data_IF_757513669789
#
_entry.id   IF_757513669789
#
_cell.length_a   1.000
_cell.length_b   1.000
_cell.length_c   1.000
_cell.angle_alpha   90.00
_cell.angle_beta   90.00
_cell.angle_gamma   90.00
#
_symmetry.space_group_name_H-M   'P 1'
#
loop_
_entity.id
_entity.type
_entity.pdbx_description
1 polymer ?
#
# COMPACT_ATOMS: atom_id res chain seq x y z
N UNK A 1 -7.68 3.43 -45.86
CA UNK A 1 -7.18 2.34 -44.94
C UNK A 1 -7.81 1.62 -43.55
N UNK A 2 -7.63 1.17 -43.98
CA UNK A 2 -8.03 -0.27 -43.03
C UNK A 2 -7.61 -0.55 -41.54
N UNK A 3 -7.97 -0.60 -40.22
CA UNK A 3 -7.18 -1.42 -39.49
C UNK A 3 -8.36 -1.77 -38.23
N UNK A 4 -7.74 -2.37 -37.50
CA UNK A 4 -8.47 -3.56 -36.35
C UNK A 4 -7.30 -3.15 -35.71
N UNK A 5 -8.53 -2.92 -34.20
CA UNK A 5 -8.18 -2.42 -32.57
C UNK A 5 -8.85 -3.84 -31.75
N UNK A 6 -7.44 -4.59 -31.23
CA UNK A 6 -8.02 -5.44 -30.53
C UNK A 6 -7.47 -4.77 -28.71
N UNK A 7 -8.03 -4.90 -27.63
CA UNK A 7 -7.67 -5.22 -26.68
C UNK A 7 -6.72 -6.06 -26.11
N UNK A 8 -5.53 -5.98 -25.99
CA UNK A 8 -5.21 -6.80 -25.27
C UNK A 8 -4.86 -7.23 -24.00
N UNK A 9 -5.26 -6.20 -23.06
CA UNK A 9 -5.20 -6.33 -21.49
C UNK A 9 -6.55 -5.40 -20.75
N UNK A 10 -6.94 -5.73 -20.06
CA UNK A 10 -7.82 -4.58 -19.10
C UNK A 10 -8.01 -5.56 -17.76
N UNK A 11 -7.25 -4.30 -16.86
CA UNK A 11 -7.18 -5.12 -15.58
C UNK A 11 -8.16 -4.05 -14.81
N UNK A 12 -9.12 -4.65 -13.95
CA UNK A 12 -10.09 -3.73 -12.19
C UNK A 12 -9.56 -3.57 -11.44
N UNK A 13 -9.04 -2.32 -10.65
CA UNK A 13 -8.58 -1.71 -9.92
C UNK A 13 -9.24 -2.52 -8.60
N UNK A 14 -8.31 -2.81 -7.99
CA UNK A 14 -8.51 -3.42 -6.31
C UNK A 14 -8.92 -2.96 -5.46
N UNK A 15 -9.93 -2.64 -4.40
CA UNK A 15 -10.07 -2.15 -3.49
C UNK A 15 -9.90 -2.94 -2.32
N UNK A 16 -9.10 -2.30 -1.52
CA UNK A 16 -8.49 -2.96 -0.53
C UNK A 16 -9.46 -2.70 0.78
N UNK A 17 -9.57 -3.33 1.87
CA UNK A 17 -10.41 -3.33 2.97
C UNK A 17 -10.05 -1.65 3.98
N UNK A 18 -11.23 -1.09 3.98
CA UNK A 18 -11.18 0.26 4.66
C UNK A 18 -10.99 0.23 6.01
N UNK A 19 -11.61 -1.42 7.21
CA UNK A 19 -10.84 -1.41 7.90
C UNK A 19 -9.53 -1.34 8.42
N UNK A 20 -9.21 -2.34 7.10
CA UNK A 20 -7.60 -2.13 7.24
C UNK A 20 -6.73 -0.40 7.24
N UNK A 21 -7.35 0.04 6.22
CA UNK A 21 -7.10 1.58 5.97
C UNK A 21 -7.05 2.35 7.51
N UNK A 22 -8.58 2.15 7.97
CA UNK A 22 -9.09 3.09 9.14
C UNK A 22 -7.98 2.40 10.13
N UNK A 23 -7.50 1.48 10.08
CA UNK A 23 -6.54 0.81 11.88
C UNK A 23 -4.86 1.32 11.51
N UNK A 24 -4.74 1.03 10.11
CA UNK A 24 -3.00 1.53 9.53
C UNK A 24 -3.07 3.22 10.18
N UNK A 25 -4.13 3.69 9.42
CA UNK A 25 -4.59 5.17 9.75
C UNK A 25 -4.22 5.97 11.38
N UNK A 26 -4.97 5.01 11.86
CA UNK A 26 -5.67 5.21 13.63
C UNK A 26 -3.80 4.91 14.34
N UNK A 27 -3.20 4.13 14.03
CA UNK A 27 -1.95 3.45 14.10
C UNK A 27 -0.68 4.84 14.14
N UNK A 28 -0.97 5.40 12.83
CA UNK A 28 -0.15 6.37 12.17
C UNK A 28 -0.11 7.81 13.51
N UNK A 29 -1.61 7.78 13.01
CA UNK A 29 -2.04 9.07 14.47
C UNK A 29 -1.67 8.88 15.56
N UNK A 30 -2.12 7.61 16.40
CA UNK A 30 -1.56 7.57 17.87
C UNK A 30 0.18 7.53 17.83
N UNK A 31 0.63 7.19 17.24
CA UNK A 31 1.99 7.25 17.22
C UNK A 31 2.85 8.88 16.61
N UNK A 32 1.62 9.68 16.25
CA UNK A 32 2.16 11.25 15.75
C UNK A 32 2.93 10.86 14.03
N UNK A 33 3.11 9.90 13.69
CA UNK A 33 3.45 9.62 12.05
C UNK A 33 2.00 10.13 11.66
N UNK A 34 2.88 11.79 10.24
CA UNK A 34 1.79 12.05 8.95
C UNK A 34 1.36 10.80 8.21
N UNK A 35 0.53 10.68 7.79
CA UNK A 35 -0.17 9.95 7.11
C UNK A 35 -0.86 10.45 6.39
N UNK A 36 -1.11 9.94 4.91
CA UNK A 36 -2.53 10.41 4.13
C UNK A 36 -2.81 9.09 3.11
N UNK A 37 -4.23 8.91 3.41
CA UNK A 37 -4.71 7.65 1.83
C UNK A 37 -3.96 7.79 0.55
N UNK A 38 -4.02 7.47 -0.17
CA UNK A 38 -3.74 6.93 -1.37
C UNK A 38 -3.98 6.01 -2.16
N UNK A 39 -4.79 5.63 -3.53
CA UNK A 39 -4.30 4.96 -4.36
C UNK A 39 -2.91 4.51 -4.61
N UNK A 40 -2.54 2.84 -4.72
CA UNK A 40 -1.56 2.42 -5.53
C UNK A 40 -1.12 2.52 -7.01
N UNK A 41 -0.52 3.18 -7.62
CA UNK A 41 -0.50 3.19 -9.18
C UNK A 41 0.22 1.93 -9.89
N UNK A 42 0.72 1.09 -8.52
CA UNK A 42 1.32 -0.13 -9.41
C UNK A 42 0.82 -1.47 -8.32
N UNK A 43 0.78 -2.23 -9.28
CA UNK A 43 0.30 -3.98 -8.59
C UNK A 43 1.28 -4.31 -7.95
N UNK A 44 0.98 -4.71 -7.04
CA UNK A 44 1.23 -5.73 -5.30
C UNK A 44 0.40 -7.01 -5.25
N UNK A 45 0.98 -7.84 -4.60
CA UNK A 45 0.52 -8.93 -4.16
C UNK A 45 -1.03 -9.19 -3.54
N UNK A 46 -0.70 -7.84 -2.87
CA UNK A 46 -1.98 -7.74 -1.73
C UNK A 46 -3.16 -7.50 -2.81
N UNK A 47 -3.43 -6.93 -4.01
CA UNK A 47 -4.04 -7.47 -5.16
C UNK A 47 -4.98 -8.37 -5.29
N UNK A 48 -3.99 -9.54 -5.07
CA UNK A 48 -4.53 -11.08 -4.95
C UNK A 48 -4.67 -11.42 -3.83
N UNK A 49 -4.34 -10.67 -2.78
CA UNK A 49 -4.56 -11.54 -1.55
C UNK A 49 -6.07 -11.56 -1.36
N UNK A 50 -7.27 -10.15 -1.72
CA UNK A 50 -7.81 -9.56 -1.47
C UNK A 50 -9.15 -11.08 -1.90
N UNK A 51 -8.55 -12.06 -2.96
CA UNK A 51 -9.14 -13.25 -3.54
C UNK A 51 -9.28 -14.19 -2.11
N UNK A 52 -7.83 -13.70 -1.42
CA UNK A 52 -8.32 -15.28 0.20
C UNK A 52 -8.59 -14.90 1.44
N UNK A 53 -8.75 -13.06 1.54
CA UNK A 53 -8.81 -12.57 2.72
C UNK A 53 -9.51 -11.45 2.71
N UNK A 54 -10.36 -11.09 3.99
CA UNK A 54 -11.49 -10.15 3.96
C UNK A 54 -10.35 -8.68 4.55
N UNK A 55 -9.15 -8.91 5.18
CA UNK A 55 -8.60 -8.09 5.85
C UNK A 55 -7.46 -7.89 5.47
N UNK A 56 -7.14 -7.21 3.82
CA UNK A 56 -6.04 -6.66 2.83
C UNK A 56 -5.97 -5.46 3.18
N UNK A 57 -4.54 -4.68 4.05
CA UNK A 57 -4.13 -3.11 3.42
C UNK A 57 -2.60 -3.07 3.21
N UNK A 58 -2.49 -2.26 2.88
CA UNK A 58 -1.03 -1.62 2.37
C UNK A 58 -0.53 -0.61 3.25
N UNK A 59 0.71 -0.30 3.60
CA UNK A 59 1.25 1.24 4.01
C UNK A 59 2.50 1.26 3.16
N UNK A 60 2.63 2.58 2.74
CA UNK A 60 3.88 3.08 1.66
C UNK A 60 4.51 4.03 2.69
N UNK A 61 5.89 3.95 1.88
CA UNK A 61 6.72 4.84 2.87
C UNK A 61 7.31 5.42 1.60
N UNK A 62 7.54 6.91 1.38
CA UNK A 62 8.36 7.72 0.60
C UNK A 62 9.23 7.36 -0.19
N UNK A 63 9.54 7.22 -1.10
CA UNK A 63 11.09 7.14 -2.01
C UNK A 63 11.41 8.38 -2.97
N UNK A 64 12.77 8.25 -2.39
CA UNK A 64 13.03 9.68 -3.03
C UNK A 64 12.84 9.69 -4.70
N UNK A 65 12.53 10.86 -4.94
CA UNK A 65 11.92 11.84 -6.04
C UNK A 65 10.49 10.42 -6.86
N UNK A 66 10.29 9.81 -6.07
CA UNK A 66 9.14 8.61 -6.34
C UNK A 66 10.35 7.49 -7.70
N UNK A 67 11.37 7.58 -7.53
CA UNK A 67 11.50 6.62 -8.53
C UNK A 67 11.44 5.32 -7.92
N UNK A 68 11.71 4.25 -8.45
CA UNK A 68 11.59 2.52 -8.32
C UNK A 68 11.78 1.62 -9.65
N UNK A 69 12.61 0.39 -9.14
CA UNK A 69 12.70 -0.24 -10.62
C UNK A 69 13.65 0.35 -10.81
N UNK A 70 14.65 1.00 -10.17
CA UNK A 70 15.95 1.75 -10.93
C UNK A 70 17.44 1.65 -10.09
N UNK A 71 18.24 1.63 -9.93
CA UNK A 71 19.96 1.48 -9.08
C UNK A 71 19.40 2.75 -8.25
N UNK A 72 18.86 3.84 -8.54
CA UNK A 72 18.84 5.16 -7.84
C UNK A 72 17.91 5.11 -6.55
N UNK A 73 16.90 3.98 -6.43
CA UNK A 73 15.51 3.60 -5.80
C UNK A 73 16.36 3.90 -4.20
N UNK A 74 15.60 4.62 -3.57
CA UNK A 74 16.09 4.83 -2.11
C UNK A 74 15.23 5.72 -1.42
N UNK A 75 15.04 4.85 0.01
CA UNK A 75 14.29 5.31 1.27
C UNK A 75 14.91 6.09 2.41
N UNK A 76 14.28 7.19 2.98
CA UNK A 76 15.11 8.03 4.34
C UNK A 76 14.97 6.89 5.38
N UNK A 77 15.65 6.35 5.74
CA UNK A 77 15.68 5.27 6.98
C UNK A 77 14.74 5.82 8.23
N UNK A 78 14.51 7.47 8.39
CA UNK A 78 13.62 7.61 9.41
C UNK A 78 11.79 7.32 9.10
N UNK A 79 12.02 7.20 7.50
CA UNK A 79 10.32 7.00 7.33
C UNK A 79 10.16 5.53 7.32
N UNK A 80 11.13 4.64 7.34
CA UNK A 80 11.48 3.39 7.27
C UNK A 80 11.15 2.85 8.63
N UNK A 81 11.76 3.22 9.31
CA UNK A 81 11.56 3.14 11.04
C UNK A 81 10.21 3.70 11.32
N UNK A 82 9.90 4.87 10.96
CA UNK A 82 8.25 5.15 11.03
C UNK A 82 7.19 4.38 10.37
N UNK A 83 7.23 3.88 9.34
CA UNK A 83 6.72 2.87 8.84
C UNK A 83 6.46 1.53 9.41
N UNK A 84 7.60 0.96 10.09
CA UNK A 84 7.79 -0.40 10.71
C UNK A 84 7.30 -0.03 12.33
N UNK A 85 7.22 0.94 12.80
CA UNK A 85 6.36 1.48 14.34
C UNK A 85 4.70 1.38 13.50
N UNK A 86 4.36 1.80 12.64
CA UNK A 86 3.04 1.83 12.50
C UNK A 86 2.67 -0.13 12.37
N UNK A 87 3.29 -0.28 11.34
CA UNK A 87 3.24 -2.32 11.00
C UNK A 87 2.99 -3.07 11.97
N UNK A 88 3.62 -2.64 13.18
CA UNK A 88 4.08 -2.91 14.01
C UNK A 88 2.52 -3.14 15.05
N UNK A 89 2.31 -1.84 15.43
CA UNK A 89 1.12 -1.62 16.16
C UNK A 89 0.03 -2.09 14.85
N UNK A 90 -0.15 -1.81 14.24
CA UNK A 90 -1.56 -2.78 13.41
C UNK A 90 -1.25 -4.01 13.64
N UNK A 91 -0.23 -4.76 12.92
CA UNK A 91 -0.22 -6.32 13.39
C UNK A 91 -0.38 -6.66 14.96
N UNK A 92 0.19 -5.71 16.36
CA UNK A 92 -0.71 -6.01 17.19
C UNK A 92 -1.85 -5.87 17.71
N UNK A 93 -2.84 -5.28 17.42
CA UNK A 93 -3.64 -4.93 17.16
C UNK A 93 -4.62 -5.80 16.58
N UNK A 94 -4.55 -6.09 15.36
CA UNK A 94 -5.11 -7.56 15.19
C UNK A 94 -4.84 -8.87 15.43
N UNK A 95 -3.56 -9.24 15.81
CA UNK A 95 -3.22 -10.31 16.57
C UNK A 95 -3.67 -10.69 18.33
N UNK A 96 -4.74 -9.20 18.70
CA UNK A 96 -5.06 -9.18 20.06
C UNK A 96 -7.00 -9.34 19.38
N UNK A 97 -7.49 -9.34 18.18
CA UNK A 97 -8.76 -9.59 18.22
C UNK A 97 -9.01 -11.47 18.06
#
# INVERSE_FOLDING_TARGET
CKFELKNLIKDRPVKLSEKMIDLLESCACELKIPSLRLPSGAGHDAMNMTELADRVGMLFVPCKDGISHNVNESINWHDAFAATKVLAAAMLSLAKE
#
